data_IF_915338767693
#
_entry.id   IF_915338767693
#
_cell.length_a   1.000
_cell.length_b   1.000
_cell.length_c   1.000
_cell.angle_alpha   90.00
_cell.angle_beta   90.00
_cell.angle_gamma   90.00
#
_symmetry.space_group_name_H-M   'P 1'
#
loop_
_entity.id
_entity.type
_entity.pdbx_description
1 polymer ?
#
# COMPACT_ATOMS: atom_id res chain seq x y z
N UNK A 1 29.02 5.72 20.28
CA UNK A 1 30.20 4.81 19.32
C UNK A 1 30.01 6.12 17.94
N UNK A 2 31.43 5.98 17.17
CA UNK A 2 31.66 6.71 16.30
C UNK A 2 30.77 6.75 15.07
N UNK A 3 29.79 7.11 14.46
CA UNK A 3 29.11 6.67 12.86
C UNK A 3 29.94 6.14 12.10
N UNK A 4 30.07 5.14 11.16
CA UNK A 4 30.72 5.05 10.13
C UNK A 4 30.48 5.65 8.56
N UNK A 5 31.09 6.33 8.30
CA UNK A 5 31.07 6.74 6.96
C UNK A 5 31.01 5.96 5.68
N UNK A 6 30.24 5.82 5.07
CA UNK A 6 29.90 4.94 3.85
C UNK A 6 29.93 6.04 2.54
N UNK A 7 30.14 6.12 1.19
CA UNK A 7 30.04 6.57 -0.02
C UNK A 7 29.51 7.98 0.20
N UNK A 8 28.72 8.28 1.44
CA UNK A 8 28.06 9.68 1.58
C UNK A 8 27.93 10.02 2.79
N UNK A 9 27.51 11.05 3.37
CA UNK A 9 27.34 11.83 4.85
C UNK A 9 26.36 11.32 5.42
N UNK A 10 24.91 10.93 4.36
CA UNK A 10 23.61 10.48 4.65
C UNK A 10 23.05 8.95 4.38
N UNK A 11 24.17 7.81 4.25
CA UNK A 11 23.62 6.83 3.20
C UNK A 11 22.93 6.50 2.06
N UNK A 12 22.59 7.59 1.10
CA UNK A 12 21.94 7.67 0.40
C UNK A 12 22.30 6.82 -0.53
N UNK A 13 23.64 7.01 -0.95
CA UNK A 13 24.07 6.04 -2.01
C UNK A 13 24.50 4.54 -1.98
N UNK A 14 25.00 4.42 -0.58
CA UNK A 14 25.21 2.88 -0.08
C UNK A 14 23.50 1.96 -0.31
N UNK A 15 22.77 2.94 0.56
CA UNK A 15 21.69 2.08 0.60
C UNK A 15 20.76 2.03 -1.01
N UNK A 16 20.73 3.04 -2.09
CA UNK A 16 20.36 3.15 -3.06
C UNK A 16 21.45 2.07 -4.17
N UNK A 17 22.85 1.77 -4.20
CA UNK A 17 23.40 0.76 -4.17
C UNK A 17 23.19 -0.59 -3.93
N UNK A 18 22.89 -1.06 -2.74
CA UNK A 18 22.52 -2.38 -1.89
C UNK A 18 20.89 -2.34 -2.71
N UNK A 19 19.81 -1.01 -3.25
CA UNK A 19 18.67 -1.63 -3.45
C UNK A 19 18.90 -2.44 -4.70
N UNK A 20 19.54 -1.22 -5.62
CA UNK A 20 19.55 -2.41 -6.84
C UNK A 20 20.32 -3.15 -7.28
N UNK A 21 21.95 -4.10 -5.98
CA UNK A 21 21.87 -5.05 -6.38
C UNK A 21 21.28 -6.15 -5.71
N UNK A 22 20.67 -5.75 -4.60
CA UNK A 22 19.44 -6.62 -4.29
C UNK A 22 18.26 -7.23 -5.00
N UNK A 23 17.47 -6.08 -5.51
CA UNK A 23 16.45 -6.09 -6.36
C UNK A 23 17.03 -6.76 -7.49
N UNK A 24 17.84 -6.01 -8.49
CA UNK A 24 18.97 -7.33 -9.71
C UNK A 24 18.74 -8.63 -9.36
N UNK A 25 19.29 -8.93 -8.35
CA UNK A 25 19.37 -10.24 -7.75
C UNK A 25 18.34 -11.08 -7.77
N UNK A 26 16.89 -10.73 -7.06
CA UNK A 26 15.76 -11.21 -7.24
C UNK A 26 14.95 -11.13 -8.50
N UNK A 27 15.17 -10.01 -9.41
CA UNK A 27 14.92 -10.11 -10.78
C UNK A 27 15.36 -11.21 -11.31
N UNK A 28 17.23 -11.35 -11.41
CA UNK A 28 17.78 -12.80 -12.37
C UNK A 28 17.05 -14.08 -11.91
N UNK A 29 16.50 -14.25 -10.68
CA UNK A 29 15.71 -15.11 -10.34
C UNK A 29 14.35 -15.49 -10.35
N UNK A 30 13.96 -14.37 -10.54
CA UNK A 30 12.37 -14.32 -10.56
C UNK A 30 12.05 -14.49 -12.03
N UNK A 31 12.97 -14.03 -12.92
CA UNK A 31 12.86 -14.15 -14.64
C UNK A 31 13.48 -14.91 -14.81
N UNK A 32 14.67 -15.94 -14.50
CA UNK A 32 14.97 -16.86 -15.07
C UNK A 32 14.13 -18.59 -14.44
N UNK A 33 13.13 -18.38 -13.14
CA UNK A 33 12.34 -19.34 -12.92
C UNK A 33 10.52 -18.99 -12.79
N UNK A 34 10.56 -17.80 -13.71
CA UNK A 34 9.27 -17.26 -13.99
C UNK A 34 8.60 -17.14 -12.63
N UNK A 35 9.00 -16.64 -11.01
CA UNK A 35 8.81 -17.24 -10.24
C UNK A 35 8.13 -15.81 -9.52
N UNK A 36 7.13 -14.90 -10.40
CA UNK A 36 6.47 -14.16 -9.24
C UNK A 36 6.61 -14.12 -8.23
N UNK A 37 6.18 -15.08 -7.41
CA UNK A 37 5.87 -15.17 -6.34
C UNK A 37 6.77 -14.19 -4.85
N UNK A 38 8.07 -14.37 -5.84
CA UNK A 38 9.49 -13.55 -5.02
C UNK A 38 9.08 -12.22 -5.17
N UNK A 39 8.72 -11.17 -6.01
CA UNK A 39 8.54 -9.97 -6.34
C UNK A 39 8.20 -9.38 -4.75
N UNK A 40 7.43 -9.47 -4.20
CA UNK A 40 6.69 -8.82 -2.95
C UNK A 40 7.34 -9.22 -2.14
N UNK A 41 7.97 -10.61 -1.72
CA UNK A 41 9.09 -10.95 -0.80
C UNK A 41 10.68 -10.52 -0.51
N UNK A 42 10.91 -10.08 -2.09
CA UNK A 42 12.06 -9.05 -2.20
C UNK A 42 11.87 -7.52 -2.43
N UNK A 43 10.88 -6.82 -2.28
CA UNK A 43 10.62 -5.59 -1.99
C UNK A 43 10.19 -5.56 -0.05
N UNK A 44 9.87 -6.24 0.44
CA UNK A 44 9.63 -6.46 1.91
C UNK A 44 10.88 -6.10 2.91
N UNK A 45 11.79 -7.88 2.25
CA UNK A 45 12.98 -7.96 2.64
C UNK A 45 14.01 -7.02 2.60
N UNK A 46 13.83 -6.09 1.02
CA UNK A 46 14.98 -4.94 1.19
C UNK A 46 14.98 -3.64 2.02
N UNK A 47 13.22 -3.55 2.23
CA UNK A 47 13.09 -2.64 3.43
C UNK A 47 14.12 -3.29 4.66
N UNK A 48 13.83 -4.58 5.39
CA UNK A 48 14.04 -4.49 6.52
C UNK A 48 15.53 -4.58 6.51
N UNK A 49 16.53 -5.03 5.46
CA UNK A 49 17.88 -4.60 5.26
C UNK A 49 18.18 -3.88 5.23
N UNK A 50 18.03 -2.37 4.71
CA UNK A 50 18.10 -1.14 5.05
C UNK A 50 18.11 -0.44 6.18
N UNK A 51 16.95 -1.16 6.99
CA UNK A 51 16.80 -0.33 7.93
C UNK A 51 17.68 -1.05 9.21
N UNK A 52 18.07 -2.16 8.73
CA UNK A 52 19.42 -2.80 9.93
C UNK A 52 20.41 -2.02 9.80
N UNK A 53 20.93 -2.10 8.58
CA UNK A 53 22.13 -1.78 8.30
C UNK A 53 22.41 -0.40 8.40
N UNK A 54 21.66 0.87 8.40
CA UNK A 54 21.48 1.85 8.63
C UNK A 54 21.77 2.34 9.70
N UNK A 55 20.98 1.37 10.96
CA UNK A 55 21.08 1.26 12.14
C UNK A 55 22.30 0.54 12.69
N UNK A 56 22.92 -0.02 12.00
CA UNK A 56 24.08 -0.92 12.57
C UNK A 56 25.37 0.06 11.84
N UNK A 57 25.38 0.99 11.18
CA UNK A 57 26.51 2.12 10.72
C UNK A 57 26.16 3.53 11.29
N UNK A 58 24.72 3.62 11.90
CA UNK A 58 24.36 4.51 12.96
C UNK A 58 25.11 4.79 14.46
N UNK A 59 25.84 6.14 14.38
CA UNK A 59 26.65 6.42 15.83
C UNK A 59 25.23 6.48 16.73
N UNK A 60 24.36 6.33 16.60
CA UNK A 60 22.89 6.36 17.80
C UNK A 60 22.46 5.21 17.35
N UNK A 61 23.05 4.05 17.14
CA UNK A 61 22.57 2.50 17.59
C UNK A 61 22.09 2.18 18.62
N UNK A 62 22.38 3.05 19.89
CA UNK A 62 21.41 2.61 21.10
C UNK A 62 20.89 3.76 21.42
N UNK A 63 20.32 4.82 20.73
CA UNK A 63 19.08 6.01 20.88
C UNK A 63 17.55 5.43 20.73
N UNK A 64 17.01 5.35 21.95
CA UNK A 64 15.76 4.75 21.49
C UNK A 64 14.82 5.30 20.36
N UNK A 65 15.32 6.31 19.98
CA UNK A 65 14.80 6.73 18.57
C UNK A 65 14.60 6.26 17.15
N UNK A 66 16.08 6.21 17.41
CA UNK A 66 16.68 5.27 15.93
C UNK A 66 16.08 3.75 16.06
N UNK A 67 16.25 3.25 17.39
CA UNK A 67 15.84 1.87 17.12
C UNK A 67 14.46 1.30 17.15
N UNK A 68 13.66 2.66 17.38
CA UNK A 68 12.00 2.43 17.25
C UNK A 68 11.46 3.04 16.01
N UNK A 69 12.45 3.92 15.41
CA UNK A 69 11.83 3.89 13.70
C UNK A 69 12.46 2.80 12.60
N UNK A 70 13.65 2.09 13.26
CA UNK A 70 13.79 1.51 12.44
C UNK A 70 13.11 0.14 12.84
N UNK A 71 12.80 -0.87 14.40
CA UNK A 71 11.85 -1.39 14.67
C UNK A 71 10.16 -1.32 13.55
N UNK A 72 10.19 -0.31 13.52
CA UNK A 72 8.42 0.49 13.28
C UNK A 72 8.87 0.20 11.56
N UNK A 73 9.46 0.09 11.04
CA UNK A 73 9.86 -0.10 9.32
C UNK A 73 9.83 -1.73 8.76
N UNK A 74 11.01 -2.15 10.20
CA UNK A 74 11.54 -3.48 9.50
C UNK A 74 9.75 -4.56 9.99
N UNK A 75 8.95 -4.15 11.46
CA UNK A 75 7.96 -4.72 11.92
C UNK A 75 6.67 -4.62 10.55
N UNK A 76 6.71 -3.49 10.06
CA UNK A 76 5.54 -2.96 8.71
C UNK A 76 5.91 -4.21 7.26
N UNK A 77 7.26 -4.01 7.42
CA UNK A 77 7.49 -4.68 6.29
C UNK A 77 7.77 -5.81 6.33
N UNK A 78 8.25 -6.56 7.32
CA UNK A 78 7.78 -8.19 7.77
C UNK A 78 6.52 -8.90 7.37
N UNK A 79 5.45 -7.76 7.66
CA UNK A 79 4.18 -7.97 8.09
C UNK A 79 3.68 -7.89 6.50
N UNK A 80 4.28 -6.88 5.86
CA UNK A 80 3.52 -6.58 4.40
C UNK A 80 3.75 -7.88 3.95
N UNK A 81 5.40 -8.40 3.49
CA UNK A 81 5.70 -9.46 2.71
C UNK A 81 5.48 -10.75 3.55
N UNK A 82 5.28 -10.70 4.58
CA UNK A 82 4.86 -12.37 5.45
C UNK A 82 3.42 -12.60 4.77
N UNK A 83 2.35 -11.52 4.77
CA UNK A 83 0.80 -11.57 4.67
C UNK A 83 0.88 -11.69 2.90
N UNK A 84 1.81 -11.17 2.03
CA UNK A 84 1.41 -11.23 0.36
C UNK A 84 1.87 -12.43 0.26
N UNK A 85 3.31 -12.87 0.88
CA UNK A 85 3.98 -14.53 0.39
C UNK A 85 2.67 -15.27 1.18
N UNK A 86 2.25 -15.36 2.04
CA UNK A 86 1.05 -16.24 2.88
C UNK A 86 0.37 -16.48 1.56
N UNK A 87 -0.69 -15.32 0.85
CA UNK A 87 -1.44 -15.18 0.44
C UNK A 87 -1.28 -15.32 -1.07
N UNK A 88 -0.31 -15.30 -1.46
CA UNK A 88 0.14 -15.57 -3.02
C UNK A 88 0.08 -17.78 -2.98
N UNK A 89 0.66 -17.85 -1.66
CA UNK A 89 0.88 -19.04 -1.29
C UNK A 89 -0.19 -19.85 -1.78
N UNK A 90 -1.26 -19.58 -1.18
CA UNK A 90 -2.72 -20.14 -0.94
C UNK A 90 -3.86 -19.95 -2.76
N UNK A 91 -3.40 -18.57 -2.82
CA UNK A 91 -4.29 -18.28 -4.01
C UNK A 91 -3.39 -19.16 -5.22
N UNK A 92 -2.02 -19.21 -5.24
CA UNK A 92 -1.24 -19.99 -6.42
C UNK A 92 -0.98 -19.43 -7.71
N UNK A 93 -1.80 -18.31 -7.55
CA UNK A 93 -1.36 -16.88 -9.11
C UNK A 93 -1.58 -15.41 -8.61
N UNK A 94 -0.73 -15.07 -9.42
CA UNK A 94 -0.67 -13.21 -8.93
C UNK A 94 -1.14 -12.20 -10.71
N UNK A 95 -2.10 -12.25 -10.67
CA UNK A 95 -2.70 -11.87 -11.91
C UNK A 95 -1.82 -10.66 -12.28
N UNK A 96 -1.12 -10.16 -11.32
CA UNK A 96 -0.49 -8.52 -11.85
C UNK A 96 0.28 -9.00 -13.27
N UNK A 97 0.86 -9.85 -13.09
CA UNK A 97 2.30 -10.30 -13.95
C UNK A 97 2.21 -11.33 -14.90
N UNK A 98 1.01 -11.62 -15.04
CA UNK A 98 0.36 -12.37 -16.31
C UNK A 98 1.19 -12.41 -17.63
N UNK A 99 0.90 -10.77 -17.70
CA UNK A 99 1.08 -10.09 -19.09
C UNK A 99 2.43 -9.99 -19.12
N UNK A 100 3.42 -9.72 -18.09
CA UNK A 100 4.23 -9.16 -17.88
C UNK A 100 5.69 -10.27 -17.99
N UNK A 101 5.48 -11.14 -16.78
CA UNK A 101 6.46 -11.93 -16.33
C UNK A 101 7.42 -12.96 -17.80
N UNK A 102 6.87 -12.90 -19.30
CA UNK A 102 7.27 -13.50 -20.23
C UNK A 102 7.88 -12.18 -21.23
N UNK A 103 7.93 -10.88 -20.61
CA UNK A 103 8.39 -9.61 -21.31
C UNK A 103 9.84 -9.08 -20.29
N UNK A 104 10.58 -9.67 -20.83
CA UNK A 104 12.05 -8.80 -19.91
C UNK A 104 11.82 -7.30 -19.97
N UNK A 105 11.68 -6.27 -20.91
CA UNK A 105 11.74 -4.71 -20.43
C UNK A 105 10.48 -4.47 -19.66
N UNK A 106 9.08 -5.27 -19.61
CA UNK A 106 8.15 -4.58 -19.43
C UNK A 106 8.13 -5.27 -17.47
N UNK A 107 9.00 -6.74 -17.56
CA UNK A 107 8.80 -7.11 -15.86
C UNK A 107 9.85 -6.12 -14.97
N UNK A 108 11.11 -6.04 -15.78
CA UNK A 108 12.52 -4.98 -15.35
C UNK A 108 12.16 -3.67 -14.95
N UNK A 109 11.31 -3.03 -15.67
CA UNK A 109 10.27 -1.54 -15.57
C UNK A 109 9.82 -1.57 -13.66
N UNK A 110 9.23 -3.02 -13.71
CA UNK A 110 8.64 -3.32 -12.60
C UNK A 110 9.29 -3.22 -11.36
N UNK A 111 10.24 -4.19 -11.65
CA UNK A 111 11.49 -3.95 -10.58
C UNK A 111 12.40 -3.09 -10.73
N UNK A 112 12.09 -2.16 -11.52
CA UNK A 112 12.96 -0.69 -11.25
C UNK A 112 12.11 0.24 -10.69
N UNK A 113 10.65 0.46 -11.03
CA UNK A 113 9.75 0.35 -10.16
C UNK A 113 10.08 0.81 -8.61
N UNK A 114 9.78 -0.70 -8.23
CA UNK A 114 10.13 -1.39 -6.89
C UNK A 114 11.31 -0.77 -6.17
N UNK A 115 12.35 -0.70 -7.26
CA UNK A 115 13.73 -0.07 -6.14
C UNK A 115 13.72 1.41 -6.31
N UNK A 116 13.16 2.33 -6.38
CA UNK A 116 12.96 3.55 -6.39
C UNK A 116 11.75 3.52 -5.18
N UNK A 117 10.53 2.68 -5.11
CA UNK A 117 9.69 2.09 -3.70
C UNK A 117 10.29 1.94 -2.53
N UNK A 118 11.83 1.28 -2.52
CA UNK A 118 11.86 0.67 -1.29
C UNK A 118 12.81 2.26 -0.88
N UNK A 119 13.60 2.63 -1.85
CA UNK A 119 14.61 3.37 -1.71
C UNK A 119 13.89 4.53 -1.02
N UNK A 120 12.68 5.55 -1.98
CA UNK A 120 12.22 6.55 -1.32
C UNK A 120 11.81 6.33 -0.10
N UNK A 121 10.83 5.46 0.33
CA UNK A 121 10.03 5.02 1.17
C UNK A 121 10.61 4.86 2.64
N UNK A 122 12.31 4.82 2.36
CA UNK A 122 13.37 4.08 3.59
C UNK A 122 13.76 5.53 4.05
N UNK A 123 13.59 6.46 3.20
CA UNK A 123 13.92 7.78 3.18
C UNK A 123 14.81 8.56 4.97
N UNK A 124 13.33 8.14 5.65
CA UNK A 124 13.09 8.56 7.25
C UNK A 124 14.17 8.14 7.63
N UNK A 125 14.10 6.25 7.69
CA UNK A 125 14.64 5.81 8.91
C UNK A 125 16.59 5.84 7.96
N UNK A 126 16.38 6.27 6.86
CA UNK A 126 18.02 6.17 6.31
C UNK A 126 18.88 7.34 6.76
N UNK A 127 18.29 8.70 6.82
CA UNK A 127 18.37 9.66 6.76
C UNK A 127 18.81 9.87 8.53
N UNK A 128 17.53 9.62 9.10
CA UNK A 128 17.47 9.52 11.13
C UNK A 128 19.06 8.93 10.93
N UNK A 129 19.17 7.59 10.56
CA UNK A 129 20.58 6.74 11.17
C UNK A 129 21.65 7.10 10.60
N UNK A 130 21.41 8.55 9.53
CA UNK A 130 23.26 9.15 9.28
C UNK A 130 24.35 9.61 9.56
N UNK A 131 25.40 10.00 9.51
CA UNK A 131 26.44 10.46 10.41
C UNK A 131 25.76 12.26 10.62
N UNK A 132 25.65 12.74 9.15
CA UNK A 132 25.50 14.01 9.13
C UNK A 132 24.33 13.95 10.71
N UNK A 133 23.18 13.60 10.43
CA UNK A 133 21.89 13.86 11.78
C UNK A 133 22.70 13.24 12.90
N UNK A 134 23.19 11.85 13.16
CA UNK A 134 24.08 11.91 14.49
C UNK A 134 25.61 12.40 14.80
N UNK A 135 26.08 13.34 13.92
CA UNK A 135 26.89 14.13 14.82
C UNK A 135 26.58 14.85 16.18
N UNK A 136 24.90 15.43 15.82
CA UNK A 136 24.32 16.23 16.48
C UNK A 136 23.82 16.02 17.54
N UNK A 137 23.68 16.24 18.79
CA UNK A 137 23.27 16.18 19.94
C UNK A 137 21.48 15.88 19.99
N UNK A 138 20.90 14.87 20.35
CA UNK A 138 20.00 14.31 19.85
C UNK A 138 19.03 14.92 21.46
N UNK A 139 17.68 15.05 20.63
CA UNK A 139 16.83 15.27 22.04
C UNK A 139 16.36 13.82 22.09
N UNK A 140 15.98 14.32 23.74
CA UNK A 140 15.78 12.64 24.44
C UNK A 140 14.59 11.95 23.86
N UNK A 141 14.32 11.13 23.96
CA UNK A 141 13.00 10.25 23.36
C UNK A 141 11.63 10.14 24.12
N UNK A 142 10.85 10.44 23.67
CA UNK A 142 9.56 10.98 24.51
C UNK A 142 8.79 12.12 23.94
N UNK A 143 9.32 12.77 23.35
CA UNK A 143 8.89 13.99 22.73
C UNK A 143 7.58 13.58 22.41
N UNK A 144 6.59 15.16 22.32
CA UNK A 144 5.26 14.56 22.00
C UNK A 144 5.25 14.13 20.20
N UNK A 145 6.24 14.46 19.48
CA UNK A 145 6.50 13.96 18.12
C UNK A 145 6.78 12.37 18.31
N UNK A 146 7.54 11.85 19.01
CA UNK A 146 7.69 10.56 19.10
C UNK A 146 6.79 9.94 19.49
N UNK A 147 5.70 10.34 20.71
CA UNK A 147 4.47 10.16 20.81
C UNK A 147 3.51 9.45 19.92
N UNK A 148 3.50 10.74 19.21
CA UNK A 148 2.08 11.32 18.13
C UNK A 148 2.57 9.82 17.04
N UNK A 149 3.84 9.79 16.62
CA UNK A 149 4.52 8.92 15.40
C UNK A 149 4.18 7.57 15.79
N UNK A 150 4.36 6.85 17.71
CA UNK A 150 4.35 5.60 17.62
C UNK A 150 2.66 5.19 17.69
N UNK A 151 1.76 6.49 18.27
CA UNK A 151 -0.01 6.51 17.85
C UNK A 151 -0.17 6.33 16.74
N UNK A 152 0.32 7.12 15.89
CA UNK A 152 0.05 6.52 14.49
C UNK A 152 0.52 5.70 13.38
N UNK A 153 1.78 5.13 13.91
CA UNK A 153 2.37 3.85 13.73
C UNK A 153 1.23 2.86 14.09
N UNK A 154 0.84 2.88 15.23
CA UNK A 154 0.12 1.65 16.29
C UNK A 154 -1.06 1.50 15.31
N UNK A 155 -1.98 3.06 14.98
CA UNK A 155 -3.16 2.69 14.33
C UNK A 155 -2.92 2.26 13.08
N UNK A 156 -1.97 2.29 12.31
CA UNK A 156 -2.30 2.50 10.70
C UNK A 156 -1.89 0.39 10.73
N UNK A 157 -0.98 0.13 11.21
CA UNK A 157 -0.52 -1.03 11.71
C UNK A 157 -1.64 -1.97 11.78
N UNK A 158 -2.21 -2.26 12.97
CA UNK A 158 -3.48 -2.81 13.14
C UNK A 158 -4.49 -2.24 11.95
N UNK A 159 -5.01 -1.23 11.55
CA UNK A 159 -5.59 -1.09 10.55
C UNK A 159 -5.49 -1.94 9.41
N UNK A 160 -4.03 -1.67 8.65
CA UNK A 160 -3.77 -2.56 7.62
C UNK A 160 -3.90 -4.20 7.84
N UNK A 161 -3.03 -4.72 9.17
CA UNK A 161 -3.06 -6.36 9.62
C UNK A 161 -4.09 -6.60 9.34
N UNK A 162 -5.44 -6.02 10.65
CA UNK A 162 -6.70 -6.67 11.16
C UNK A 162 -7.50 -6.96 9.36
N UNK A 163 -7.76 -5.29 8.39
CA UNK A 163 -8.51 -5.11 7.25
C UNK A 163 -7.77 -6.76 6.03
N UNK A 164 -6.39 -6.51 6.43
CA UNK A 164 -5.82 -7.78 5.40
C UNK A 164 -6.41 -9.04 5.84
N UNK A 165 -6.34 -9.16 7.14
CA UNK A 165 -7.35 -10.53 7.55
C UNK A 165 -9.05 -10.98 7.42
N UNK A 166 -9.87 -9.45 7.79
CA UNK A 166 -11.01 -9.38 7.43
C UNK A 166 -11.56 -9.79 5.65
N UNK A 167 -10.18 -9.13 4.87
CA UNK A 167 -10.66 -9.35 3.75
C UNK A 167 -10.41 -10.61 3.10
N UNK A 168 -8.85 -11.00 3.59
CA UNK A 168 -8.85 -12.84 3.39
C UNK A 168 -10.31 -13.47 3.64
N UNK A 169 -10.20 -13.43 4.51
CA UNK A 169 -11.49 -14.56 5.64
C UNK A 169 -12.91 -14.16 4.75
N UNK A 170 -13.06 -12.72 4.73
CA UNK A 170 -14.54 -13.00 3.78
C UNK A 170 -14.39 -13.52 2.87
N UNK A 171 -13.29 -13.15 1.83
CA UNK A 171 -13.04 -14.03 0.70
C UNK A 171 -13.26 -15.74 0.92
N UNK A 172 -12.44 -16.51 1.53
CA UNK A 172 -12.96 -17.88 1.76
C UNK A 172 -14.04 -18.45 2.00
N UNK A 173 -14.75 -17.70 3.31
CA UNK A 173 -16.18 -17.75 3.60
C UNK A 173 -17.07 -17.61 2.11
N UNK A 174 -16.75 -16.57 1.15
CA UNK A 174 -17.97 -16.18 0.33
C UNK A 174 -17.82 -16.50 -1.16
N UNK A 175 -16.64 -17.41 -1.30
CA UNK A 175 -15.86 -17.60 -2.85
C UNK A 175 -16.25 -16.80 -3.53
N UNK A 176 -16.60 -17.20 -4.75
CA UNK A 176 -16.58 -16.37 -6.40
C UNK A 176 -17.83 -15.83 -6.47
N UNK A 177 -18.99 -15.34 -5.13
CA UNK A 177 -20.49 -15.38 -5.22
C UNK A 177 -20.40 -14.11 -5.70
N UNK A 178 -19.23 -12.99 -5.48
CA UNK A 178 -19.54 -11.81 -5.86
C UNK A 178 -19.87 -10.74 -4.56
N UNK A 179 -20.04 -11.58 -3.15
CA UNK A 179 -19.89 -10.88 -1.90
C UNK A 179 -19.63 -9.50 -2.31
N UNK A 180 -20.09 -8.47 -1.32
CA UNK A 180 -19.54 -7.10 -1.38
C UNK A 180 -19.01 -7.34 0.33
N UNK A 181 -17.51 -7.39 0.45
CA UNK A 181 -16.91 -7.34 1.86
C UNK A 181 -17.39 -5.64 2.44
N UNK A 182 -18.17 -5.75 3.32
CA UNK A 182 -18.64 -4.15 4.02
C UNK A 182 -18.16 -4.43 5.67
N UNK A 183 -17.26 -5.95 6.01
CA UNK A 183 -17.26 -6.27 7.65
C UNK A 183 -15.90 -5.21 8.10
N UNK A 184 -16.49 -4.79 9.26
CA UNK A 184 -15.19 -4.39 9.71
C UNK A 184 -14.71 -2.73 9.75
N UNK A 185 -13.22 -2.87 9.08
CA UNK A 185 -12.97 -1.70 9.06
C UNK A 185 -13.68 -1.23 7.37
N UNK A 186 -14.10 -2.09 6.33
CA UNK A 186 -14.56 -2.10 5.29
C UNK A 186 -15.96 -1.41 5.42
N UNK A 187 -16.57 -1.87 6.58
CA UNK A 187 -17.49 -0.77 6.78
C UNK A 187 -17.54 1.06 6.81
N UNK A 188 -16.19 1.22 6.96
CA UNK A 188 -15.95 2.54 7.12
C UNK A 188 -15.04 3.12 5.93
N UNK A 189 -14.38 2.36 5.35
CA UNK A 189 -13.61 2.54 4.03
C UNK A 189 -13.36 1.94 3.56
N UNK A 190 -13.45 2.24 1.61
CA UNK A 190 -13.01 1.26 0.75
C UNK A 190 -11.68 -0.01 0.93
N UNK A 191 -10.74 1.05 1.36
CA UNK A 191 -8.79 0.75 1.32
C UNK A 191 -8.71 1.02 2.48
N UNK A 192 -9.27 0.45 3.82
CA UNK A 192 -8.79 0.53 5.25
C UNK A 192 -6.98 0.23 5.47
N UNK A 193 -7.06 -0.67 4.32
CA UNK A 193 -5.39 -1.31 4.62
C UNK A 193 -4.36 -0.46 4.19
N UNK A 194 -4.60 0.31 2.80
CA UNK A 194 -4.13 1.57 2.60
C UNK A 194 -4.04 2.43 3.17
N UNK A 195 -5.17 2.96 3.73
CA UNK A 195 -5.12 4.39 4.59
C UNK A 195 -4.63 3.98 5.80
N UNK A 196 -4.03 2.11 6.47
CA UNK A 196 -3.09 2.11 7.11
C UNK A 196 -1.89 1.84 7.02
N UNK A 197 -1.72 1.60 5.88
CA UNK A 197 0.04 2.04 5.36
C UNK A 197 0.80 3.61 4.81
N UNK A 198 -0.77 4.15 4.56
CA UNK A 198 0.06 5.42 4.56
C UNK A 198 0.26 6.34 5.84
N UNK A 199 -0.68 5.87 6.82
CA UNK A 199 -0.57 6.46 8.17
C UNK A 199 0.93 5.78 8.50
N UNK A 200 0.96 4.96 8.68
CA UNK A 200 2.28 4.28 9.30
C UNK A 200 3.23 5.01 8.69
N UNK A 201 3.34 5.69 7.35
CA UNK A 201 4.62 6.13 6.82
C UNK A 201 4.82 7.85 6.96
N UNK A 202 3.61 8.36 7.73
CA UNK A 202 3.56 9.94 8.35
C UNK A 202 3.58 9.60 9.51
N UNK A 203 3.86 8.80 10.45
CA UNK A 203 4.44 7.99 11.83
C UNK A 203 5.61 7.94 11.89
N UNK A 204 6.20 6.85 11.41
CA UNK A 204 7.48 7.17 11.04
C UNK A 204 8.61 8.14 10.53
N UNK A 205 8.15 8.90 9.81
CA UNK A 205 8.47 10.28 9.53
C UNK A 205 8.27 11.29 10.69
N UNK A 206 7.50 11.16 11.37
CA UNK A 206 6.99 11.94 12.67
C UNK A 206 8.09 11.91 13.73
N UNK A 207 8.50 10.53 13.99
CA UNK A 207 9.50 10.12 14.56
C UNK A 207 10.92 10.47 14.20
N UNK A 208 11.20 10.14 12.86
CA UNK A 208 12.57 10.30 12.41
C UNK A 208 12.65 11.94 12.37
N UNK A 209 11.55 12.74 12.21
CA UNK A 209 11.71 14.86 11.87
C UNK A 209 12.18 15.13 13.56
N UNK A 210 12.03 14.65 14.28
CA UNK A 210 11.89 14.92 15.74
C UNK A 210 13.03 15.78 16.13
N UNK A 211 14.47 15.39 15.99
CA UNK A 211 15.72 16.01 16.03
C UNK A 211 15.28 17.62 15.25
N UNK A 212 15.38 17.63 14.10
CA UNK A 212 14.71 18.48 13.27
C UNK A 212 13.55 19.69 14.05
N UNK A 213 12.93 19.11 14.14
CA UNK A 213 11.76 19.93 14.85
C UNK A 213 11.89 20.22 15.94
N UNK A 214 12.60 19.94 16.86
CA UNK A 214 13.11 20.90 18.03
C UNK A 214 14.41 21.19 18.05
N UNK A 215 14.95 21.46 16.66
CA UNK A 215 16.01 22.50 16.50
C UNK A 215 17.35 22.07 17.11
N UNK A 216 17.83 20.81 17.11
CA UNK A 216 18.67 19.97 17.67
C UNK A 216 19.48 19.84 16.34
N UNK A 217 18.92 19.88 15.11
CA UNK A 217 19.96 19.91 14.38
C UNK A 217 19.65 20.94 13.55
N UNK A 218 21.03 21.28 12.60
CA UNK A 218 20.87 22.48 11.55
C UNK A 218 21.45 22.06 9.94
N UNK A 219 21.65 23.50 9.27
CA UNK A 219 21.87 22.80 8.07
C UNK A 219 21.20 21.81 7.07
N UNK A 220 22.13 21.46 6.37
CA UNK A 220 21.71 20.16 5.16
C UNK A 220 21.03 18.83 5.90
N UNK A 221 21.42 18.80 7.53
CA UNK A 221 20.33 17.68 8.25
C UNK A 221 19.06 17.87 8.32
N UNK A 222 18.93 18.87 8.81
CA UNK A 222 17.41 19.57 8.90
C UNK A 222 16.68 19.68 7.63
N UNK A 223 17.26 20.12 6.61
CA UNK A 223 16.71 19.95 5.39
C UNK A 223 16.67 18.27 5.01
N UNK A 224 17.34 17.82 4.92
CA UNK A 224 17.23 16.22 4.70
C UNK A 224 16.25 15.55 5.38
N UNK A 225 16.30 15.90 6.68
CA UNK A 225 15.35 15.25 7.44
C UNK A 225 13.83 15.80 7.10
N UNK A 226 13.53 16.45 7.00
CA UNK A 226 12.32 17.15 6.42
C UNK A 226 11.92 16.90 5.06
N UNK A 227 13.11 16.69 3.78
CA UNK A 227 12.83 16.17 2.57
C UNK A 227 12.66 14.45 2.58
N UNK A 228 13.13 14.23 3.42
CA UNK A 228 12.51 12.46 3.90
C UNK A 228 10.75 12.05 4.09
N UNK A 229 9.73 13.25 4.21
CA UNK A 229 8.48 12.81 4.13
C UNK A 229 8.12 13.07 2.39
N UNK A 230 9.18 13.23 1.36
CA UNK A 230 8.88 12.50 0.28
C UNK A 230 8.56 10.80 0.08
N UNK A 231 9.05 9.75 1.00
CA UNK A 231 8.47 8.87 1.11
C UNK A 231 7.07 8.45 1.59
N UNK A 232 6.56 9.06 2.53
CA UNK A 232 5.20 9.12 2.97
C UNK A 232 4.37 10.04 1.74
N UNK A 233 4.95 10.84 1.20
CA UNK A 233 4.37 11.17 -0.20
C UNK A 233 3.97 10.01 -1.33
N UNK A 234 5.12 9.63 -1.77
CA UNK A 234 5.84 8.48 -2.37
C UNK A 234 4.70 8.13 -2.49
N UNK A 235 4.85 6.80 -1.33
CA UNK A 235 3.86 5.75 -1.21
C UNK A 235 2.54 6.18 -1.30
N UNK A 236 2.00 7.43 -0.90
CA UNK A 236 0.58 7.83 -1.18
C UNK A 236 0.34 8.05 -2.32
N UNK A 237 0.88 8.72 -3.25
CA UNK A 237 0.78 9.40 -4.87
C UNK A 237 1.09 7.96 -5.50
N UNK A 238 1.82 6.77 -4.98
CA UNK A 238 1.80 5.44 -5.63
C UNK A 238 0.07 4.74 -5.45
N UNK A 239 -0.29 5.06 -4.48
CA UNK A 239 -1.40 4.03 -3.57
C UNK A 239 -2.72 4.61 -4.40
N UNK A 240 -2.81 5.80 -4.72
CA UNK A 240 -3.55 6.91 -5.14
C UNK A 240 -3.79 6.85 -6.70
N UNK A 241 -2.56 6.70 -7.34
CA UNK A 241 -2.98 7.24 -9.13
C UNK A 241 -2.44 6.14 -9.47
N UNK A 242 -1.51 5.05 -9.50
CA UNK A 242 -0.38 4.44 -10.03
C UNK A 242 -0.79 2.97 -9.51
N UNK A 243 -0.90 2.33 -8.39
CA UNK A 243 -1.58 0.73 -8.05
C UNK A 243 -2.24 0.37 -7.53
N UNK A 244 -2.97 1.31 -6.14
CA UNK A 244 -3.60 0.82 -5.50
C UNK A 244 -5.03 1.34 -5.97
N UNK A 245 -5.58 2.21 -5.84
CA UNK A 245 -7.14 2.75 -5.98
C UNK A 245 -7.76 2.75 -7.35
N UNK A 246 -6.92 3.31 -8.48
CA UNK A 246 -7.07 3.54 -9.66
C UNK A 246 -7.22 1.94 -10.38
N UNK A 247 -6.42 0.98 -9.83
CA UNK A 247 -6.82 -0.61 -10.11
C UNK A 247 -7.91 -0.95 -9.67
N UNK A 248 -7.79 -0.68 -8.46
CA UNK A 248 -9.20 -1.15 -7.82
C UNK A 248 -10.35 -1.44 -7.93
N UNK A 249 -10.86 0.22 -7.78
CA UNK A 249 -12.43 0.82 -8.32
C UNK A 249 -13.01 0.83 -9.17
N UNK A 250 -12.32 1.80 -10.09
CA UNK A 250 -13.52 1.62 -11.52
C UNK A 250 -13.20 0.25 -11.96
N UNK A 251 -12.14 -0.34 -12.36
CA UNK A 251 -11.76 -1.52 -12.86
C UNK A 251 -12.49 -2.70 -12.57
N UNK A 252 -12.83 -2.97 -10.69
CA UNK A 252 -13.12 -3.74 -10.29
C UNK A 252 -14.74 -3.12 -10.18
N UNK A 253 -15.36 -2.08 -10.14
CA UNK A 253 -16.71 -1.51 -10.73
C UNK A 253 -17.32 -2.19 -12.01
N UNK A 254 -16.34 -1.81 -13.04
CA UNK A 254 -16.58 -2.00 -14.14
C UNK A 254 -16.48 -3.56 -14.44
N UNK A 255 -15.58 -4.36 -13.98
CA UNK A 255 -15.93 -5.90 -14.10
C UNK A 255 -16.85 -6.40 -13.10
N UNK A 256 -17.45 -5.85 -12.10
CA UNK A 256 -18.68 -6.54 -11.42
C UNK A 256 -19.96 -6.25 -12.30
N UNK A 257 -20.06 -4.93 -13.15
CA UNK A 257 -21.34 -4.83 -13.84
C UNK A 257 -21.55 -5.54 -14.62
N UNK A 258 -20.27 -5.77 -15.62
CA UNK A 258 -20.42 -6.19 -17.19
C UNK A 258 -20.67 -7.49 -16.98
N UNK A 259 -20.55 -8.07 -15.58
CA UNK A 259 -20.39 -9.50 -15.20
C UNK A 259 -21.99 -9.67 -14.45
N UNK A 260 -22.55 -8.91 -14.27
CA UNK A 260 -24.15 -8.73 -13.14
C UNK A 260 -24.30 -9.22 -11.84
N UNK A 261 -22.73 -9.01 -11.46
CA UNK A 261 -22.42 -9.81 -10.04
C UNK A 261 -22.80 -9.01 -9.34
N UNK A 262 -23.93 -9.08 -8.37
CA UNK A 262 -24.21 -8.32 -7.19
C UNK A 262 -23.93 -6.71 -6.79
N UNK A 263 -24.23 -5.93 -8.44
CA UNK A 263 -24.23 -5.03 -8.88
C UNK A 263 -25.12 -3.77 -8.10
N UNK A 264 -26.22 -4.08 -7.37
CA UNK A 264 -27.07 -3.60 -7.02
C UNK A 264 -26.41 -3.16 -5.03
N UNK A 265 -25.83 -4.30 -5.16
CA UNK A 265 -25.32 -4.41 -3.63
C UNK A 265 -24.15 -3.00 -3.40
N UNK A 266 -22.99 -3.42 -4.62
CA UNK A 266 -21.83 -2.97 -5.01
C UNK A 266 -21.88 -1.40 -4.93
N UNK A 267 -22.87 -0.99 -5.74
CA UNK A 267 -23.26 0.17 -6.16
C UNK A 267 -23.67 0.83 -4.84
N UNK A 268 -24.80 0.27 -3.67
CA UNK A 268 -24.55 1.10 -2.13
C UNK A 268 -23.53 1.23 -1.54
N UNK A 269 -22.78 -0.30 -1.67
CA UNK A 269 -21.28 0.07 -0.80
C UNK A 269 -20.57 1.28 -1.31
N UNK A 270 -20.15 1.45 -2.45
CA UNK A 270 -19.70 2.55 -3.41
C UNK A 270 -20.25 3.71 -2.94
N UNK A 271 -21.73 4.15 -3.02
CA UNK A 271 -22.07 5.24 -2.34
C UNK A 271 -22.28 5.69 -1.08
N UNK A 272 -22.44 4.37 -0.12
CA UNK A 272 -21.98 5.00 1.40
C UNK A 272 -21.00 4.73 2.16
N UNK A 273 -20.18 4.20 1.38
CA UNK A 273 -18.39 3.52 1.93
C UNK A 273 -17.89 4.90 1.60
N UNK A 274 -16.62 5.34 1.93
CA UNK A 274 -16.07 6.15 1.59
C UNK A 274 -14.48 5.64 1.22
N UNK A 275 -14.06 6.45 0.22
CA UNK A 275 -12.86 5.44 -0.52
C UNK A 275 -11.51 5.12 0.40
N UNK A 276 -11.42 6.23 0.85
CA UNK A 276 -10.10 5.82 1.71
C UNK A 276 -10.17 6.33 3.15
N UNK A 277 -10.26 7.75 3.95
CA UNK A 277 -10.70 8.45 5.04
C UNK A 277 -11.42 7.40 5.98
N UNK A 278 -11.40 6.41 7.06
CA UNK A 278 -12.48 5.70 7.59
C UNK A 278 -13.22 6.82 8.22
N UNK A 279 -14.83 6.64 7.81
CA UNK A 279 -15.82 7.58 8.20
C UNK A 279 -17.17 6.83 8.15
N UNK A 280 -18.17 7.09 9.04
CA UNK A 280 -19.81 6.48 9.21
C UNK A 280 -20.16 6.74 8.16
N UNK A 281 -20.58 5.14 7.30
CA UNK A 281 -21.55 5.30 6.36
C UNK A 281 -22.88 6.14 6.02
N UNK A 282 -23.81 6.08 7.51
CA UNK A 282 -24.98 6.81 7.27
C UNK A 282 -24.61 8.17 7.17
N UNK A 283 -23.48 9.12 7.64
CA UNK A 283 -22.83 10.73 7.11
C UNK A 283 -22.53 10.72 5.99
N UNK A 284 -21.60 9.49 5.29
CA UNK A 284 -21.00 9.43 3.81
C UNK A 284 -21.73 9.32 2.94
N UNK A 285 -22.68 8.38 2.72
CA UNK A 285 -24.05 8.40 1.98
C UNK A 285 -24.77 10.01 2.01
N UNK A 286 -24.91 10.73 2.56
CA UNK A 286 -25.50 12.28 2.68
C UNK A 286 -24.48 13.50 2.38
N UNK A 287 -23.48 12.96 2.21
CA UNK A 287 -22.41 14.48 2.00
C UNK A 287 -22.45 14.67 0.40
N UNK A 288 -22.14 16.14 0.42
CA UNK A 288 -22.47 16.56 -1.10
C UNK A 288 -20.65 16.04 -2.20
N UNK A 289 -21.03 15.46 -3.58
CA UNK A 289 -19.91 15.24 -3.95
C UNK A 289 -18.81 16.07 -3.96
N UNK A 290 -19.11 17.04 -3.89
CA UNK A 290 -17.58 18.09 -3.72
C UNK A 290 -17.05 17.71 -2.49
N UNK A 291 -17.67 17.73 -1.31
CA UNK A 291 -16.90 17.24 0.16
C UNK A 291 -16.29 15.63 -0.18
N UNK A 292 -17.30 14.71 -1.07
CA UNK A 292 -16.74 13.65 -1.55
C UNK A 292 -15.52 13.44 -1.83
N UNK A 293 -14.93 14.93 -2.77
CA UNK A 293 -14.33 14.74 -3.62
C UNK A 293 -12.63 15.23 -3.30
N UNK A 294 -13.12 16.30 -2.28
CA UNK A 294 -11.63 17.17 -1.75
C UNK A 294 -11.70 16.21 -0.18
N UNK A 295 -12.43 16.33 0.44
CA UNK A 295 -11.98 16.12 2.12
C UNK A 295 -11.83 14.05 2.03
N UNK A 296 -12.20 13.56 1.17
CA UNK A 296 -12.37 11.69 1.16
C UNK A 296 -11.48 11.62 -0.02
N UNK A 297 -11.06 12.66 -0.96
CA UNK A 297 -9.99 12.03 -2.02
C UNK A 297 -10.99 11.42 -3.19
N UNK A 298 -12.50 11.44 -3.68
CA UNK A 298 -12.72 10.49 -4.26
C UNK A 298 -13.07 11.31 -5.37
N UNK A 299 -11.63 11.08 -6.25
CA UNK A 299 -11.22 11.73 -7.37
C UNK A 299 -12.54 10.57 -8.66
N UNK A 300 -12.57 11.52 -9.53
CA UNK A 300 -13.54 11.21 -10.33
C UNK A 300 -13.03 10.15 -11.15
N UNK A 301 -11.66 10.06 -11.46
CA UNK A 301 -10.66 8.63 -11.79
C UNK A 301 -11.20 7.52 -11.61
N UNK A 302 -11.68 7.94 -9.75
CA UNK A 302 -12.19 6.29 -9.30
C UNK A 302 -13.44 5.73 -9.99
N UNK A 303 -14.99 6.80 -10.06
CA UNK A 303 -16.14 7.07 -10.11
C UNK A 303 -16.46 5.84 -11.03
N UNK A 304 -17.15 4.88 -11.15
CA UNK A 304 -17.41 4.50 -12.31
C UNK A 304 -19.11 4.62 -12.50
N UNK A 305 -18.87 5.56 -13.67
CA UNK A 305 -20.33 5.47 -14.82
C UNK A 305 -20.45 4.88 -15.21
N UNK A 306 -21.64 3.61 -15.35
CA UNK A 306 -22.25 2.87 -16.03
C UNK A 306 -22.18 3.02 -17.42
N UNK A 307 -22.91 4.09 -17.93
CA UNK A 307 -23.34 4.51 -19.28
C UNK A 307 -22.05 5.07 -19.54
N UNK A 308 -21.40 5.55 -19.21
CA UNK A 308 -19.74 5.85 -19.48
C UNK A 308 -19.07 5.04 -20.04
N UNK A 309 -18.82 4.37 -19.32
CA UNK A 309 -17.07 3.10 -18.92
C UNK A 309 -17.74 1.66 -19.61
N UNK A 310 -18.88 1.47 -18.84
CA UNK A 310 -19.10 0.09 -19.52
C UNK A 310 -19.16 -0.23 -21.00
N UNK A 311 -18.90 -1.63 -21.16
CA UNK A 311 -18.81 -2.44 -23.01
C UNK A 311 -20.67 -2.57 -22.99
N UNK A 312 -21.36 -1.66 -23.43
CA UNK A 312 -22.77 -2.20 -23.19
C UNK A 312 -23.23 -3.02 -24.17
N UNK A 313 -22.14 -3.23 -25.18
CA UNK A 313 -22.55 -4.76 -25.69
C UNK A 313 -22.88 -5.88 -25.49
N UNK A 314 -21.36 -6.45 -24.66
CA UNK A 314 -21.21 -7.10 -23.46
C UNK A 314 -22.29 -7.44 -22.13
N UNK A 315 -22.98 -6.51 -22.06
CA UNK A 315 -24.05 -6.33 -21.06
C UNK A 315 -25.61 -6.66 -21.92
N UNK A 316 -25.15 -6.47 -22.90
CA UNK A 316 -26.52 -6.74 -23.69
C UNK A 316 -26.65 -8.32 -24.28
N UNK A 317 -25.89 -8.73 -24.61
CA UNK A 317 -25.30 -10.17 -24.93
C UNK A 317 -25.98 -11.00 -23.68
N UNK A 318 -25.09 -10.28 -22.39
CA UNK A 318 -25.39 -11.18 -21.23
C UNK A 318 -27.04 -11.37 -21.06
N UNK A 319 -27.42 -9.96 -20.91
CA UNK A 319 -28.95 -9.71 -20.72
C UNK A 319 -29.92 -10.83 -21.52
N UNK A 320 -29.18 -11.22 -23.06
CA UNK A 320 -30.06 -12.12 -23.83
C UNK A 320 -30.12 -13.50 -23.66
N UNK A 321 -28.98 -13.51 -23.05
CA UNK A 321 -28.51 -14.81 -22.86
C UNK A 321 -29.21 -15.45 -21.17
N UNK A 322 -29.26 -14.50 -20.68
CA UNK A 322 -29.72 -14.47 -19.34
C UNK A 322 -31.70 -14.78 -19.55
N UNK A 323 -32.06 -13.90 -20.73
CA UNK A 323 -33.30 -13.58 -21.21
C UNK A 323 -33.84 -15.17 -21.87
N UNK A 324 -33.30 -15.44 -22.68
CA UNK A 324 -33.29 -16.94 -23.19
C UNK A 324 -33.45 -17.92 -22.52
N UNK A 325 -32.35 -18.61 -21.20
CA UNK A 325 -32.33 -19.33 -20.31
C UNK A 325 -33.60 -19.28 -19.71
N UNK A 326 -34.33 -18.19 -19.33
CA UNK A 326 -35.45 -18.09 -18.22
C UNK A 326 -36.44 -18.34 -18.90
N UNK A 327 -36.53 -17.86 -20.39
CA UNK A 327 -37.51 -18.26 -20.93
C UNK A 327 -37.67 -20.02 -21.29
N UNK A 328 -36.49 -20.69 -21.71
CA UNK A 328 -36.62 -22.44 -21.46
C UNK A 328 -37.18 -23.22 -20.48
N UNK A 329 -36.37 -22.46 -19.39
CA UNK A 329 -37.05 -22.89 -17.86
C UNK A 329 -38.39 -22.86 -17.57
N UNK A 330 -39.09 -21.43 -17.80
CA UNK A 330 -39.81 -21.42 -18.04
C UNK A 330 -41.00 -22.63 -19.12
N UNK A 331 -40.89 -22.63 -20.05
CA UNK A 331 -41.02 -23.85 -21.20
C UNK A 331 -41.30 -25.51 -20.81
N UNK A 332 -40.07 -25.29 -19.89
CA UNK A 332 -39.79 -26.72 -19.26
C UNK A 332 -41.03 -26.95 -18.27
N UNK A 333 -40.61 -26.05 -17.50
CA UNK A 333 -41.94 -26.18 -15.88
C UNK A 333 -43.29 -26.18 -16.67
N UNK A 334 -43.34 -25.49 -17.90
CA UNK A 334 -44.79 -25.21 -18.33
C UNK A 334 -45.12 -26.74 -19.04
N UNK A 335 -44.38 -27.87 -19.25
CA UNK A 335 -44.72 -28.88 -19.32
C UNK A 335 -44.74 -30.05 -18.87
N UNK A 336 -44.34 -30.02 -17.48
CA UNK A 336 -44.36 -31.27 -16.18
C UNK A 336 -46.06 -30.96 -15.68
#
# INVERSE_FOLDING_TARGET
MAAVHVLDNYYLAITFLITVAYQLFFFSIAFTFKFDKLTDFAGGTNFILLAILTLAFSGNRDQARNIVASVFIIAWAARLSGFLLFRILKTGKDDRFDDKRDKFWSFLGFWVFQMFWVWTVSLPVTILNSPNVTQFNQPGFGTGRDIAGIILWSIGFIMESVSDIQKYRFRSAHGSDGAVCDVGFFAWTRHPNYFGEIIIQFGIFTIAVSPAAYGYVSGGAYDALYASILGAFFLTLLLMFVSGLTLQERPGAKKRYEKGIEWPAYERYLHRTSILIPFPPQLYAKMPRIVKRTLFLEFPIYVFDPAKHADQSKVQARSAEEGHSTRQSDEQGLRS
#
